data_IF_071625810685
#
_entry.id   IF_071625810685
#
_cell.length_a   1.000
_cell.length_b   1.000
_cell.length_c   1.000
_cell.angle_alpha   90.00
_cell.angle_beta   90.00
_cell.angle_gamma   90.00
#
_symmetry.space_group_name_H-M   'P 1'
#
loop_
_entity.id
_entity.type
_entity.pdbx_description
1 polymer ?
#
# COMPACT_ATOMS: atom_id res chain seq x y z
N UNK A 1 11.36 -14.68 16.68
CA UNK A 1 11.87 -15.98 16.97
C UNK A 1 13.30 -15.60 17.14
N UNK A 2 13.86 -15.71 18.44
CA UNK A 2 15.41 -16.09 18.72
C UNK A 2 16.07 -16.95 18.88
N UNK A 3 17.04 -17.11 17.83
CA UNK A 3 17.99 -18.44 18.13
C UNK A 3 19.35 -17.71 18.74
N UNK A 4 19.77 -18.54 19.19
CA UNK A 4 21.54 -18.85 19.32
C UNK A 4 22.40 -17.61 18.41
N UNK A 5 21.73 -17.76 17.51
CA UNK A 5 22.95 -17.51 16.37
C UNK A 5 21.94 -15.89 15.58
N UNK A 6 20.55 -15.57 15.48
CA UNK A 6 19.82 -14.98 15.21
C UNK A 6 18.30 -14.53 15.53
N UNK A 7 18.27 -13.36 15.47
CA UNK A 7 16.80 -13.17 15.85
C UNK A 7 16.00 -12.67 14.34
N UNK A 8 14.77 -13.42 14.32
CA UNK A 8 13.63 -13.29 12.95
C UNK A 8 12.23 -12.67 13.24
N UNK A 9 12.05 -11.97 13.01
CA UNK A 9 10.32 -11.98 12.71
C UNK A 9 9.48 -12.70 12.12
N UNK A 10 8.44 -13.32 12.70
CA UNK A 10 8.02 -14.55 12.53
C UNK A 10 6.55 -14.02 11.89
N UNK A 11 6.01 -14.49 10.89
CA UNK A 11 4.61 -14.25 11.21
C UNK A 11 3.60 -15.69 10.31
N UNK A 12 2.65 -15.90 10.57
CA UNK A 12 1.67 -17.87 10.54
C UNK A 12 0.46 -17.14 9.99
N UNK A 13 -0.31 -18.31 9.60
CA UNK A 13 -1.39 -18.30 9.11
C UNK A 13 -1.52 -19.82 8.88
N UNK A 14 -2.87 -20.42 9.56
CA UNK A 14 -3.32 -21.47 9.08
C UNK A 14 -3.60 -21.59 7.38
N UNK A 15 -3.11 -23.14 7.06
CA UNK A 15 -3.38 -23.37 5.68
C UNK A 15 -5.01 -23.57 5.26
N UNK A 16 -6.16 -23.62 5.61
CA UNK A 16 -7.04 -23.40 5.60
C UNK A 16 -7.77 -21.95 5.89
N UNK A 17 -6.57 -21.14 6.04
CA UNK A 17 -7.89 -19.38 6.34
C UNK A 17 -7.83 -18.71 4.80
N UNK A 18 -8.65 -18.12 4.82
CA UNK A 18 -9.12 -17.42 3.05
C UNK A 18 -7.96 -16.58 2.70
N UNK A 19 -7.17 -16.14 3.52
CA UNK A 19 -5.93 -15.19 2.64
C UNK A 19 -4.91 -15.72 2.97
N UNK A 20 -4.68 -17.63 3.28
CA UNK A 20 -3.08 -17.86 3.13
C UNK A 20 -2.21 -17.42 1.33
N UNK A 21 -2.99 -17.63 1.06
CA UNK A 21 -2.58 -17.23 -0.50
C UNK A 21 -1.95 -15.77 -0.47
N UNK A 22 -2.16 -15.01 0.87
CA UNK A 22 -1.42 -13.61 0.66
C UNK A 22 0.35 -14.02 1.02
N UNK A 23 0.50 -14.71 2.20
CA UNK A 23 1.67 -15.97 2.78
C UNK A 23 2.55 -15.82 1.25
N UNK A 24 1.89 -16.88 0.15
CA UNK A 24 2.58 -17.36 -0.88
C UNK A 24 3.21 -15.90 -1.60
N UNK A 25 2.04 -14.94 -2.22
CA UNK A 25 2.59 -13.39 -2.38
C UNK A 25 3.42 -12.93 -2.19
N UNK A 26 3.78 -12.63 -0.92
CA UNK A 26 3.77 -12.18 -0.34
C UNK A 26 6.14 -12.50 -0.43
N UNK A 27 6.20 -13.79 -0.45
CA UNK A 27 7.13 -14.86 -0.71
C UNK A 27 8.00 -15.02 -1.81
N UNK A 28 6.64 -14.28 -3.09
CA UNK A 28 7.38 -14.51 -4.77
C UNK A 28 7.59 -12.74 -4.46
N UNK A 29 7.11 -11.82 -3.70
CA UNK A 29 7.64 -10.43 -4.22
C UNK A 29 8.91 -10.74 -3.50
N UNK A 30 9.42 -10.81 -2.62
CA UNK A 30 10.78 -10.86 -1.71
C UNK A 30 11.49 -10.53 -2.58
N UNK A 31 12.15 -11.69 -3.45
CA UNK A 31 13.34 -11.21 -4.12
C UNK A 31 13.00 -10.42 -4.79
N UNK A 32 12.52 -9.16 -5.22
CA UNK A 32 12.63 -8.28 -5.96
C UNK A 32 12.49 -6.72 -5.29
N UNK A 33 12.16 -6.38 -4.02
CA UNK A 33 12.17 -6.02 -2.80
C UNK A 33 13.15 -5.44 -1.99
N UNK A 34 14.48 -6.00 -2.11
CA UNK A 34 15.28 -6.32 -0.76
C UNK A 34 15.59 -5.50 -0.80
N UNK A 35 15.77 -4.10 -1.66
CA UNK A 35 16.08 -2.56 -1.16
C UNK A 35 15.32 -1.75 -0.21
N UNK A 36 14.03 -2.18 -0.27
CA UNK A 36 12.96 -1.27 -0.04
C UNK A 36 11.98 -2.67 1.36
N UNK A 37 12.32 -3.51 1.62
CA UNK A 37 11.65 -4.67 2.67
C UNK A 37 13.05 -5.39 3.14
N UNK A 38 12.07 -6.06 4.45
CA UNK A 38 12.91 -6.66 5.20
C UNK A 38 13.24 -7.86 4.34
N UNK A 39 14.86 -8.57 4.73
CA UNK A 39 14.74 -9.97 3.67
C UNK A 39 13.89 -11.15 3.92
N UNK A 40 13.45 -11.37 3.28
CA UNK A 40 12.94 -12.84 3.92
C UNK A 40 13.97 -14.12 3.11
N UNK A 41 13.74 -14.95 4.60
CA UNK A 41 14.41 -16.01 5.18
C UNK A 41 14.41 -17.87 4.50
N UNK A 42 13.14 -17.68 4.90
CA UNK A 42 12.23 -18.61 4.82
C UNK A 42 11.03 -18.79 4.34
N UNK A 43 10.45 -19.47 3.89
CA UNK A 43 8.68 -19.79 4.26
C UNK A 43 8.15 -21.40 4.26
N UNK A 44 8.22 -21.76 5.37
CA UNK A 44 7.89 -23.13 5.47
C UNK A 44 5.85 -23.53 5.95
N UNK A 45 5.69 -24.57 4.85
CA UNK A 45 4.50 -25.33 5.30
C UNK A 45 4.76 -26.29 6.07
N UNK A 46 3.94 -26.66 7.33
CA UNK A 46 4.27 -27.44 8.22
C UNK A 46 3.01 -27.33 9.23
N UNK A 47 2.32 -28.60 9.48
CA UNK A 47 1.59 -29.06 10.74
C UNK A 47 0.34 -28.38 10.94
N UNK A 48 0.36 -27.54 9.23
CA UNK A 48 -1.27 -27.23 9.11
C UNK A 48 -1.04 -25.40 9.35
N UNK A 49 0.06 -25.02 8.76
CA UNK A 49 0.22 -23.39 8.96
C UNK A 49 1.45 -23.10 7.48
N UNK A 50 1.43 -22.18 7.07
CA UNK A 50 2.62 -21.43 6.82
C UNK A 50 3.08 -20.33 7.10
N UNK A 51 4.48 -20.46 7.31
CA UNK A 51 4.89 -19.61 7.73
C UNK A 51 6.15 -19.10 7.51
N UNK A 52 6.14 -17.39 7.36
CA UNK A 52 7.18 -16.71 7.02
C UNK A 52 8.46 -16.35 7.76
N UNK A 53 9.50 -16.29 7.72
CA UNK A 53 10.80 -15.66 8.31
C UNK A 53 11.24 -14.99 7.67
N UNK A 54 11.02 -13.19 8.38
CA UNK A 54 12.06 -12.11 8.04
C UNK A 54 13.20 -12.09 8.74
N UNK A 55 14.60 -11.60 7.62
CA UNK A 55 15.60 -10.59 8.61
C UNK A 55 14.38 -9.68 9.68
N UNK A 56 15.32 -9.54 11.12
CA UNK A 56 14.47 -8.76 12.19
C UNK A 56 14.66 -7.33 12.31
N UNK A 57 14.38 -6.77 12.15
CA UNK A 57 14.49 -5.03 11.48
C UNK A 57 14.48 -4.03 12.92
N UNK A 58 15.72 -3.44 13.51
CA UNK A 58 15.24 -2.38 14.49
C UNK A 58 14.40 -1.08 14.11
N UNK A 59 13.55 -0.44 14.65
CA UNK A 59 12.70 0.50 14.04
C UNK A 59 11.46 0.66 14.77
N UNK A 60 10.79 1.58 14.41
CA UNK A 60 9.18 2.01 14.67
C UNK A 60 8.58 1.82 13.50
N UNK A 61 7.08 1.72 13.90
CA UNK A 61 6.30 1.91 12.81
C UNK A 61 6.05 3.20 12.45
N UNK A 62 6.00 3.45 11.46
CA UNK A 62 5.59 5.40 10.68
C UNK A 62 4.57 5.67 11.26
N UNK A 63 5.06 7.56 11.79
CA UNK A 63 4.15 8.47 12.04
C UNK A 63 3.11 9.24 10.87
N UNK A 64 2.47 9.02 10.50
CA UNK A 64 1.80 9.53 9.09
C UNK A 64 1.06 11.16 9.85
N UNK A 65 1.51 11.87 10.68
CA UNK A 65 0.63 13.21 11.38
C UNK A 65 1.13 14.52 10.64
N UNK A 66 0.87 15.58 10.57
CA UNK A 66 0.79 16.80 9.98
C UNK A 66 2.45 17.34 10.65
N UNK A 67 3.75 16.87 9.85
CA UNK A 67 4.91 17.42 10.79
C UNK A 67 6.03 16.44 11.02
N UNK A 68 5.67 15.14 10.98
CA UNK A 68 6.28 13.86 11.31
C UNK A 68 7.52 14.03 10.22
N UNK A 69 8.86 13.85 11.09
CA UNK A 69 9.72 13.79 10.26
C UNK A 69 9.88 12.24 9.60
N UNK A 70 9.09 11.30 9.60
CA UNK A 70 8.91 9.86 9.07
C UNK A 70 8.65 10.41 7.19
N UNK A 71 7.77 11.37 6.92
CA UNK A 71 6.95 11.63 5.64
C UNK A 71 8.39 11.40 4.59
N UNK A 72 9.59 12.24 4.53
CA UNK A 72 10.40 12.58 3.42
C UNK A 72 11.24 10.96 3.47
N UNK A 73 11.41 10.24 4.92
CA UNK A 73 12.00 8.76 4.47
C UNK A 73 10.82 7.41 3.52
N UNK A 74 9.72 7.62 4.41
CA UNK A 74 8.91 7.15 3.42
C UNK A 74 8.96 7.72 1.60
N UNK A 75 8.48 8.99 1.82
CA UNK A 75 8.53 9.12 0.22
C UNK A 75 9.76 8.57 -0.69
N UNK A 76 10.78 8.68 -0.16
CA UNK A 76 12.30 8.13 -0.95
C UNK A 76 12.48 6.82 -1.08
N UNK A 77 11.67 6.01 -0.14
CA UNK A 77 11.79 4.54 -0.02
C UNK A 77 10.81 4.03 -1.41
N UNK A 78 9.38 5.19 -1.21
CA UNK A 78 8.45 5.07 -2.36
C UNK A 78 8.77 5.14 -3.80
N UNK A 79 9.47 6.15 -3.72
CA UNK A 79 10.49 6.66 -4.91
C UNK A 79 11.06 5.39 -5.38
N UNK A 80 11.55 4.66 -5.12
CA UNK A 80 12.46 3.79 -5.48
C UNK A 80 11.25 2.67 -5.61
N UNK A 81 9.89 2.21 -4.88
CA UNK A 81 9.48 1.45 -5.08
C UNK A 81 8.74 1.82 -6.66
N UNK A 82 8.76 2.73 -7.11
CA UNK A 82 8.13 3.62 -8.20
C UNK A 82 8.89 3.37 -9.63
N UNK A 83 10.21 2.79 -9.26
CA UNK A 83 10.90 2.69 -10.40
C UNK A 83 11.30 1.24 -10.30
N UNK A 84 10.50 0.42 -9.85
CA UNK A 84 10.69 -1.32 -9.99
C UNK A 84 9.52 -1.33 -11.11
N UNK A 85 9.48 -2.25 -12.31
CA UNK A 85 8.87 -3.34 -12.83
C UNK A 85 7.76 -4.29 -12.29
N UNK A 86 6.86 -4.46 -12.63
CA UNK A 86 6.02 -5.54 -12.64
C UNK A 86 6.90 -6.76 -12.64
N UNK A 87 7.21 -7.88 -11.65
CA UNK A 87 8.15 -9.34 -11.84
C UNK A 87 7.04 -10.17 -12.70
N UNK A 88 7.87 -10.97 -13.61
CA UNK A 88 6.92 -12.00 -14.20
C UNK A 88 6.25 -13.27 -13.30
N UNK A 89 5.48 -12.49 -12.52
CA UNK A 89 4.72 -12.87 -11.76
C UNK A 89 3.50 -12.86 -11.79
N UNK A 90 1.58 -13.83 -11.48
CA UNK A 90 0.71 -13.47 -11.56
C UNK A 90 0.48 -12.43 -10.62
N UNK A 91 0.28 -11.14 -10.73
CA UNK A 91 -0.06 -9.99 -10.06
C UNK A 91 -1.59 -9.84 -10.39
N UNK A 92 -2.09 -8.96 -9.52
CA UNK A 92 -3.50 -8.63 -9.58
C UNK A 92 -3.19 -6.88 -10.38
N UNK A 93 -4.33 -6.80 -11.17
CA UNK A 93 -3.69 -5.22 -12.17
C UNK A 93 -5.02 -4.58 -10.98
N UNK A 94 -4.58 -3.19 -11.11
CA UNK A 94 -5.14 -1.98 -10.29
C UNK A 94 -6.44 -1.93 -10.83
N UNK A 95 -6.66 -2.10 -12.57
CA UNK A 95 -7.98 -1.72 -12.96
C UNK A 95 -8.91 -2.94 -12.88
N UNK A 96 -8.31 -4.29 -13.09
CA UNK A 96 -9.17 -5.26 -12.29
C UNK A 96 -10.04 -4.94 -10.78
N UNK A 97 -8.80 -4.60 -10.06
CA UNK A 97 -9.31 -4.19 -8.58
C UNK A 97 -10.25 -3.64 -8.29
N UNK A 98 -10.32 -2.44 -9.51
CA UNK A 98 -11.06 -1.07 -9.13
C UNK A 98 -12.39 -1.45 -9.95
N UNK A 99 -12.93 -2.26 -10.67
CA UNK A 99 -13.86 -2.40 -11.52
C UNK A 99 -14.51 -2.23 -11.34
N UNK A 100 -15.01 -2.58 -9.94
CA UNK A 100 -16.25 -2.45 -9.19
C UNK A 100 -16.73 -1.32 -8.64
N UNK A 101 -15.83 -0.28 -9.26
CA UNK A 101 -16.02 0.94 -8.41
C UNK A 101 -16.18 2.37 -9.17
N UNK A 102 -15.67 1.80 -10.30
CA UNK A 102 -16.00 2.82 -11.84
C UNK A 102 -17.30 2.86 -11.97
N UNK A 103 -17.90 4.47 -12.31
CA UNK A 103 -18.78 4.71 -13.03
C UNK A 103 -18.66 4.16 -14.36
N UNK A 104 -17.40 5.04 -14.89
CA UNK A 104 -17.17 4.21 -16.70
C UNK A 104 -16.26 3.48 -16.58
N UNK A 105 -16.05 2.43 -17.18
CA UNK A 105 -15.79 1.68 -17.38
C UNK A 105 -14.43 1.75 -18.18
N UNK A 106 -14.60 2.84 -19.53
CA UNK A 106 -13.55 3.82 -19.86
C UNK A 106 -12.50 4.40 -18.93
N UNK A 107 -12.48 4.59 -17.37
CA UNK A 107 -11.77 5.28 -16.60
C UNK A 107 -10.63 4.15 -15.91
N UNK A 108 -11.13 2.49 -16.57
CA UNK A 108 -9.98 1.61 -16.38
C UNK A 108 -8.85 1.77 -16.48
N UNK A 109 -8.62 2.43 -17.79
CA UNK A 109 -7.56 2.60 -18.43
C UNK A 109 -6.45 3.42 -17.57
N UNK A 110 -6.93 4.34 -16.84
CA UNK A 110 -5.98 5.07 -16.47
C UNK A 110 -5.36 4.53 -14.95
N UNK A 111 -5.76 3.22 -14.40
CA UNK A 111 -4.99 2.54 -13.35
C UNK A 111 -4.46 1.56 -14.01
N UNK A 112 -3.91 1.14 -15.61
CA UNK A 112 -3.37 0.53 -15.79
C UNK A 112 -2.03 0.59 -16.20
N UNK A 113 -1.17 -0.15 -15.76
CA UNK A 113 0.50 0.01 -16.04
C UNK A 113 1.36 -0.97 -15.15
N UNK A 114 2.45 -1.01 -16.00
CA UNK A 114 3.62 -2.18 -15.71
C UNK A 114 4.29 -2.12 -14.36
N UNK A 115 4.29 -1.11 -13.33
CA UNK A 115 5.16 -0.79 -12.18
C UNK A 115 4.43 -2.08 -11.36
N UNK A 116 5.35 -2.42 -10.18
CA UNK A 116 4.58 -3.12 -8.97
C UNK A 116 4.80 -1.54 -8.06
N UNK A 117 3.15 -2.52 -7.13
CA UNK A 117 2.36 -1.78 -6.46
C UNK A 117 2.11 -2.17 -5.03
N UNK A 118 2.52 -1.56 -3.97
CA UNK A 118 2.38 -2.23 -2.68
C UNK A 118 0.78 -1.97 -2.05
N UNK A 119 -0.07 -1.09 -2.49
CA UNK A 119 -1.26 -0.96 -2.53
C UNK A 119 -2.08 -0.78 -1.34
N UNK A 120 -0.74 -1.29 -0.08
CA UNK A 120 -1.75 -1.39 1.64
C UNK A 120 -0.90 -0.07 2.05
N UNK A 121 -1.52 0.63 2.66
CA UNK A 121 -0.17 2.16 3.25
C UNK A 121 -1.10 2.46 4.55
N UNK A 122 -1.12 1.07 5.30
CA UNK A 122 -1.45 1.40 6.30
C UNK A 122 -0.17 1.80 7.31
N UNK A 123 -0.20 2.92 8.14
CA UNK A 123 1.18 2.65 8.55
C UNK A 123 2.14 2.19 9.63
N UNK A 124 1.43 0.89 10.11
CA UNK A 124 1.63 -0.08 10.25
C UNK A 124 2.66 -1.25 9.75
N UNK A 125 2.31 -1.23 8.06
CA UNK A 125 3.10 -1.46 7.23
C UNK A 125 4.18 -0.81 6.48
N UNK A 126 4.67 0.65 7.60
CA UNK A 126 5.97 0.63 7.22
C UNK A 126 6.99 1.46 8.23
N UNK A 127 7.94 0.59 8.04
CA UNK A 127 9.25 0.54 9.26
C UNK A 127 9.90 1.50 8.90
N UNK A 128 9.99 2.49 9.88
CA UNK A 128 11.03 3.73 9.99
C UNK A 128 12.48 2.82 10.94
N UNK A 129 13.39 3.05 10.24
CA UNK A 129 14.59 2.68 10.43
C UNK A 129 15.77 3.50 10.53
N UNK A 130 16.77 3.88 11.21
CA UNK A 130 18.22 4.36 11.00
C UNK A 130 18.75 4.55 9.40
N UNK A 131 18.28 3.82 8.68
CA UNK A 131 18.76 3.22 6.94
C UNK A 131 17.52 4.00 6.46
N UNK A 132 16.68 4.13 6.72
CA UNK A 132 15.56 5.01 5.96
C UNK A 132 13.82 4.00 6.05
N UNK A 133 13.05 4.08 5.11
CA UNK A 133 11.78 3.38 5.60
C UNK A 133 11.95 2.26 4.73
N UNK A 134 11.10 0.38 5.09
CA UNK A 134 11.18 0.17 4.85
C UNK A 134 9.89 -0.66 4.56
N UNK A 135 8.74 -1.17 3.78
CA UNK A 135 7.69 -1.59 3.73
C UNK A 135 7.73 -3.15 3.79
N UNK A 136 6.81 -3.48 4.29
CA UNK A 136 6.35 -4.98 4.99
C UNK A 136 4.36 -4.93 4.36
N UNK A 137 4.41 -6.27 4.24
CA UNK A 137 3.26 -7.38 4.24
C UNK A 137 3.01 -6.90 2.81
N UNK A 138 3.72 -7.52 2.01
CA UNK A 138 3.17 -7.34 0.48
C UNK A 138 2.40 -8.08 -0.11
N UNK A 139 1.04 -8.96 1.19
CA UNK A 139 -0.09 -9.83 0.62
C UNK A 139 -0.70 -9.46 -0.39
N UNK A 140 -0.61 -7.95 -0.31
CA UNK A 140 -1.80 -7.30 -1.86
C UNK A 140 -1.05 -6.56 -2.95
N UNK A 141 -0.07 -7.05 -3.24
CA UNK A 141 0.73 -6.29 -3.78
C UNK A 141 0.20 -6.00 -5.35
N UNK A 142 0.44 -5.58 -5.90
CA UNK A 142 -0.37 -5.00 -7.57
C UNK A 142 0.18 -4.98 -8.45
N UNK A 143 -0.45 -4.94 -9.73
CA UNK A 143 0.67 -4.30 -10.64
C UNK A 143 -0.47 -2.97 -11.35
N UNK A 144 0.40 -2.04 -11.79
CA UNK A 144 -0.61 -0.84 -12.02
C UNK A 144 0.50 0.66 -12.44
N UNK A 145 -0.52 1.78 -12.75
CA UNK A 145 0.46 3.04 -12.84
C UNK A 145 1.31 3.09 -11.34
N UNK A 146 2.67 3.33 -11.48
CA UNK A 146 3.09 4.06 -10.46
C UNK A 146 2.92 4.62 -9.50
N UNK A 147 1.81 5.71 -9.91
CA UNK A 147 1.07 7.37 -9.19
C UNK A 147 0.18 6.95 -8.42
N UNK A 148 -0.66 5.29 -8.33
CA UNK A 148 -1.36 5.01 -7.61
C UNK A 148 -0.98 5.08 -6.09
N UNK A 149 -0.09 4.62 -5.70
CA UNK A 149 1.15 4.35 -4.56
C UNK A 149 0.91 5.86 -3.22
N UNK A 150 1.39 7.05 -4.16
CA UNK A 150 1.48 8.24 -3.74
C UNK A 150 -0.04 8.42 -3.68
N UNK A 151 -1.27 8.33 -4.26
CA UNK A 151 -2.52 8.35 -4.23
C UNK A 151 -3.35 7.90 -3.16
N UNK A 152 -3.03 6.02 -2.73
CA UNK A 152 -3.56 5.75 -1.80
C UNK A 152 -2.82 5.88 -0.89
N UNK A 153 -1.44 6.80 -0.17
CA UNK A 153 -0.65 6.78 0.28
C UNK A 153 -1.99 8.37 1.43
N UNK A 154 -1.92 9.36 0.20
CA UNK A 154 -2.55 10.55 0.57
C UNK A 154 -3.85 10.29 1.22
N UNK A 155 -4.71 8.91 1.14
CA UNK A 155 -5.45 9.03 1.64
C UNK A 155 -5.46 8.78 3.42
N UNK A 156 -4.11 7.56 3.27
CA UNK A 156 -3.75 7.37 4.89
C UNK A 156 -3.33 8.75 5.97
N UNK A 157 -2.47 9.70 5.08
CA UNK A 157 -2.31 10.71 5.69
C UNK A 157 -3.83 12.01 5.92
N UNK A 158 -4.81 11.72 5.21
CA UNK A 158 -6.08 12.61 5.36
C UNK A 158 -6.43 12.13 6.63
N UNK A 159 -6.52 10.58 7.05
CA UNK A 159 -6.83 9.99 8.03
C UNK A 159 -6.52 9.98 9.37
N UNK A 160 -4.85 10.62 9.19
CA UNK A 160 -3.53 10.78 10.12
C UNK A 160 -3.77 12.70 10.68
N UNK A 161 -4.91 13.03 9.66
CA UNK A 161 -5.27 14.48 10.42
C UNK A 161 -4.63 15.38 9.23
N UNK A 162 -4.16 15.10 8.28
CA UNK A 162 -3.65 16.21 7.44
C UNK A 162 -5.42 16.49 6.63
N UNK A 163 -5.10 17.70 5.85
CA UNK A 163 -6.31 18.40 5.38
C UNK A 163 -6.05 17.32 3.79
N UNK A 164 -7.05 17.45 3.18
CA UNK A 164 -7.03 17.36 1.75
C UNK A 164 -5.78 17.50 0.37
N UNK A 165 -5.96 19.29 0.89
CA UNK A 165 -5.04 20.08 0.14
C UNK A 165 -3.42 19.50 1.06
N UNK A 166 -3.14 19.35 2.04
CA UNK A 166 -2.14 19.16 2.45
C UNK A 166 -1.57 17.82 2.59
N UNK A 167 -2.67 16.72 2.28
CA UNK A 167 -2.01 15.35 1.76
C UNK A 167 -1.74 15.62 0.53
N UNK A 168 -2.33 16.06 -0.45
CA UNK A 168 -2.01 16.19 -1.82
C UNK A 168 -1.20 16.88 -1.92
N UNK A 169 -0.43 17.48 -1.81
CA UNK A 169 0.62 18.69 -1.60
C UNK A 169 1.90 17.57 -1.45
N UNK A 170 1.74 17.01 0.02
CA UNK A 170 2.69 15.85 -0.04
C UNK A 170 2.96 14.83 -0.57
N UNK A 171 1.44 14.08 -1.34
CA UNK A 171 1.82 12.95 -2.09
C UNK A 171 2.57 13.87 -3.58
N UNK A 172 2.01 14.73 -3.75
CA UNK A 172 2.38 15.24 -5.35
C UNK A 172 3.64 15.85 -4.99
N UNK A 173 4.66 15.49 -4.22
CA UNK A 173 6.02 16.11 -4.22
C UNK A 173 6.75 14.40 -4.86
N UNK A 174 6.18 13.29 -4.86
CA UNK A 174 6.20 12.07 -5.32
C UNK A 174 6.69 12.47 -6.68
N UNK A 175 7.71 11.48 -7.89
CA UNK A 175 8.26 11.75 -8.69
C UNK A 175 6.82 11.11 -9.83
N UNK A 176 6.48 9.84 -9.43
CA UNK A 176 5.38 9.18 -10.11
C UNK A 176 4.15 9.59 -10.12
N UNK A 177 4.00 10.84 -9.25
CA UNK A 177 2.40 11.52 -9.00
C UNK A 177 2.42 12.83 -10.26
N UNK A 178 3.72 13.06 -10.52
CA UNK A 178 3.67 14.05 -11.89
C UNK A 178 3.35 13.29 -13.15
N UNK A 179 3.39 11.83 -13.28
CA UNK A 179 2.88 11.66 -14.28
C UNK A 179 1.63 11.28 -14.38
N UNK A 180 0.61 11.55 -13.35
CA UNK A 180 -0.72 11.28 -13.06
C UNK A 180 -1.86 12.25 -13.62
N UNK A 181 -2.43 11.35 -14.52
CA UNK A 181 -3.36 12.37 -15.48
C UNK A 181 -4.73 13.10 -14.19
N UNK A 182 -5.21 14.11 -14.71
CA UNK A 182 -5.84 15.18 -13.53
C UNK A 182 -7.25 14.08 -13.83
N UNK A 183 -7.55 13.59 -14.75
CA UNK A 183 -8.68 12.83 -15.03
C UNK A 183 -8.80 11.58 -14.62
N UNK A 184 -7.63 10.80 -14.27
CA UNK A 184 -7.22 9.20 -13.73
C UNK A 184 -6.94 9.95 -11.98
N UNK A 185 -6.35 10.76 -11.41
CA UNK A 185 -6.59 11.36 -10.30
C UNK A 185 -8.04 11.44 -9.97
N UNK A 186 -8.61 12.23 -10.26
CA UNK A 186 -10.59 12.27 -9.94
C UNK A 186 -10.95 11.21 -10.21
N UNK A 187 -10.45 10.05 -11.03
CA UNK A 187 -11.13 8.89 -11.32
C UNK A 187 -10.90 8.08 -9.64
N UNK A 188 -9.49 8.03 -9.63
CA UNK A 188 -9.12 7.41 -8.47
C UNK A 188 -9.87 7.43 -7.17
N UNK A 189 -10.45 8.95 -7.45
CA UNK A 189 -10.55 9.65 -6.34
C UNK A 189 -11.99 9.17 -5.88
N UNK A 190 -12.99 9.20 -6.92
CA UNK A 190 -14.40 8.50 -7.14
C UNK A 190 -14.21 6.87 -6.51
N UNK A 191 -13.49 6.73 -7.27
CA UNK A 191 -13.21 4.87 -7.02
C UNK A 191 -12.49 4.37 -5.66
N UNK A 192 -11.98 5.43 -5.08
CA UNK A 192 -11.63 5.27 -3.66
C UNK A 192 -12.67 5.62 -2.97
N UNK A 193 -13.58 6.48 -2.80
CA UNK A 193 -14.84 6.66 -2.29
C UNK A 193 -15.73 5.54 -2.30
N UNK A 194 -15.87 4.92 -3.38
CA UNK A 194 -17.00 4.28 -3.40
C UNK A 194 -16.07 2.79 -3.09
N UNK A 195 -15.24 2.44 -2.85
CA UNK A 195 -14.40 0.90 -2.42
C UNK A 195 -14.32 1.70 -0.55
N UNK A 196 -13.95 2.92 -0.08
CA UNK A 196 -14.32 2.70 1.32
C UNK A 196 -15.46 2.41 1.88
N UNK A 197 -16.75 3.41 1.28
CA UNK A 197 -18.13 3.08 1.33
C UNK A 197 -18.56 1.27 1.27
N UNK A 198 -17.97 0.72 0.75
CA UNK A 198 -18.69 -0.55 0.23
C UNK A 198 -17.74 -1.37 1.70
N UNK A 199 -16.61 -1.11 2.15
CA UNK A 199 -15.68 -1.48 2.97
C UNK A 199 -16.50 -0.98 4.30
N UNK A 200 -16.67 0.33 4.80
CA UNK A 200 -17.23 0.63 5.94
C UNK A 200 -18.78 0.09 6.24
N UNK A 201 -19.76 -0.64 4.86
CA UNK A 201 -20.83 -0.82 4.87
C UNK A 201 -20.61 -2.15 5.50
N UNK A 202 -19.91 -2.77 4.72
CA UNK A 202 -19.48 -4.36 5.22
C UNK A 202 -18.72 -4.72 6.78
N UNK A 203 -18.37 -3.85 7.14
CA UNK A 203 -17.48 -4.02 8.62
C UNK A 203 -17.95 -3.52 9.58
N UNK A 204 -18.63 -4.90 10.74
CA UNK A 204 -19.16 -4.78 12.14
C UNK A 204 -18.77 -3.77 12.46
N UNK A 205 -17.21 -3.55 12.18
CA UNK A 205 -16.89 -2.32 13.44
C UNK A 205 -16.18 -1.11 12.81
N UNK A 206 -15.92 0.12 13.27
CA UNK A 206 -15.82 0.96 12.81
C UNK A 206 -14.44 1.61 12.83
N UNK A 207 -13.56 -0.04 11.96
CA UNK A 207 -12.24 0.36 11.84
C UNK A 207 -11.99 1.16 10.46
N UNK A 208 -13.51 1.31 9.90
CA UNK A 208 -12.75 1.42 8.42
C UNK A 208 -13.58 2.92 7.80
N UNK A 209 -14.10 3.54 9.20
CA UNK A 209 -14.37 5.21 9.17
C UNK A 209 -13.52 6.20 8.76
N UNK A 210 -12.49 5.85 9.25
CA UNK A 210 -11.62 6.99 9.37
C UNK A 210 -10.81 7.25 7.54
N UNK A 211 -11.20 5.83 7.34
CA UNK A 211 -10.26 5.88 5.68
C UNK A 211 -11.50 5.72 5.07
N UNK A 212 -12.41 5.94 5.13
CA UNK A 212 -14.44 6.39 4.58
C UNK A 212 -14.21 8.18 4.54
N UNK A 213 -13.66 8.33 5.90
CA UNK A 213 -13.95 9.91 5.98
C UNK A 213 -13.17 10.62 5.18
N UNK A 214 -11.59 10.08 4.93
CA UNK A 214 -10.47 10.53 3.93
C UNK A 214 -11.00 10.65 2.58
N UNK A 215 -11.54 9.05 2.13
CA UNK A 215 -12.05 9.53 0.65
C UNK A 215 -12.52 9.80 0.41
N UNK A 216 -13.97 10.09 1.04
CA UNK A 216 -14.88 11.44 0.88
C UNK A 216 -14.60 12.96 0.82
N UNK A 217 -13.89 13.13 2.01
CA UNK A 217 -12.86 14.01 1.73
C UNK A 217 -12.39 14.82 0.69
N UNK A 218 -10.83 13.40 0.33
CA UNK A 218 -10.30 13.72 -0.81
C UNK A 218 -11.26 14.02 -2.38
N UNK A 219 -12.08 12.94 -2.34
CA UNK A 219 -12.96 13.21 -3.29
C UNK A 219 -13.74 14.92 -3.39
N UNK A 220 -14.31 15.09 -2.50
CA UNK A 220 -15.03 16.44 -2.63
C UNK A 220 -13.69 17.61 -2.63
N UNK A 221 -12.73 17.44 -2.29
CA UNK A 221 -11.45 18.33 -2.27
C UNK A 221 -11.24 18.12 -3.95
N UNK A 222 -11.27 17.31 -4.93
CA UNK A 222 -10.70 17.31 -6.26
C UNK A 222 -12.16 17.92 -7.20
N UNK A 223 -13.42 17.55 -6.50
CA UNK A 223 -14.47 18.40 -7.32
C UNK A 223 -14.57 19.75 -7.27
N UNK A 224 -13.89 20.24 -6.18
CA UNK A 224 -13.77 21.76 -6.08
C UNK A 224 -12.65 22.22 -6.72
N UNK A 225 -11.79 21.19 -7.68
CA UNK A 225 -10.87 22.28 -8.18
C UNK A 225 -11.03 22.58 -9.58
N UNK A 226 -12.47 22.27 -9.99
CA UNK A 226 -12.86 22.20 -11.29
C UNK A 226 -13.35 24.22 -11.60
#
# INVERSE_FOLDING_TARGET
MRTSTRTLFVKGLPLDHPRVWTQQREADIAPYVRDIAPELRWLVEADGWSLLGFQYVEGSHADFTPGSSDLPAISAAMAQLAELPAPDIKLKEMAHRLRGYVDDPADLKWFEGDSLLHTEWNPHNVLITKAGALFVDWGWASTGAAWIDPALWLLWLIAHGHTAEQAENVAAAHPAWKRAPRAGLDALARAQQCLWDSIAEQSPDKWAQPMQAAARVWNMYRQHQH
#
